data_IF_197120027087
#
_entry.id   IF_197120027087
#
_cell.length_a   1.000
_cell.length_b   1.000
_cell.length_c   1.000
_cell.angle_alpha   90.00
_cell.angle_beta   90.00
_cell.angle_gamma   90.00
#
_symmetry.space_group_name_H-M   'P 1'
#
loop_
_entity.id
_entity.type
_entity.pdbx_description
1 polymer ?
#
# COMPACT_ATOMS: atom_id res chain seq x y z
N UNK A 1 12.63 16.11 49.62
CA UNK A 1 11.25 15.93 49.06
C UNK A 1 11.30 16.50 47.87
N UNK A 2 10.81 17.81 47.77
CA UNK A 2 10.33 18.35 46.82
C UNK A 2 11.36 18.51 45.58
N UNK A 3 12.79 18.71 45.43
CA UNK A 3 13.57 18.72 44.76
C UNK A 3 13.87 18.01 44.10
N UNK A 4 13.62 16.05 44.38
CA UNK A 4 13.63 15.14 43.57
C UNK A 4 12.56 15.08 43.14
N UNK A 5 11.36 15.34 43.45
CA UNK A 5 10.05 14.78 42.29
C UNK A 5 10.14 16.29 41.07
N UNK A 6 10.71 17.22 41.99
CA UNK A 6 11.15 18.14 40.07
C UNK A 6 11.77 17.68 39.14
N UNK A 7 13.24 16.94 39.63
CA UNK A 7 13.96 16.41 39.05
C UNK A 7 13.21 15.10 37.95
N UNK A 8 12.21 14.20 39.42
CA UNK A 8 11.51 13.03 38.32
C UNK A 8 10.64 14.10 36.90
N UNK A 9 9.88 14.76 37.25
CA UNK A 9 8.97 15.84 36.57
C UNK A 9 9.64 15.94 35.27
N UNK A 10 10.92 16.55 35.26
CA UNK A 10 11.95 17.13 34.33
C UNK A 10 12.42 15.91 33.28
N UNK A 11 12.63 14.95 34.25
CA UNK A 11 13.28 13.40 33.45
C UNK A 11 12.42 13.11 32.82
N UNK A 12 10.33 12.74 33.47
CA UNK A 12 9.74 12.08 32.89
C UNK A 12 8.76 12.94 31.55
N UNK A 13 9.42 14.41 31.55
CA UNK A 13 8.80 15.03 30.57
C UNK A 13 9.52 14.84 29.42
N UNK A 14 11.33 15.19 29.29
CA UNK A 14 12.18 14.64 28.42
C UNK A 14 11.85 13.73 27.77
N UNK A 15 11.55 12.79 28.58
CA UNK A 15 11.73 11.41 27.81
C UNK A 15 10.70 10.96 26.88
N UNK A 16 9.53 12.17 27.50
CA UNK A 16 7.86 12.02 26.40
C UNK A 16 8.35 12.59 25.45
N UNK A 17 9.02 13.76 25.12
CA UNK A 17 9.58 14.41 24.33
C UNK A 17 9.96 13.75 22.92
N UNK A 18 11.25 13.00 23.75
CA UNK A 18 12.36 11.94 22.92
C UNK A 18 11.60 10.88 22.38
N UNK A 19 10.41 10.10 22.99
CA UNK A 19 9.34 9.27 22.26
C UNK A 19 8.44 9.77 20.90
N UNK A 20 7.86 11.25 21.51
CA UNK A 20 7.38 11.78 20.61
C UNK A 20 8.51 11.61 19.17
N UNK A 21 9.16 12.09 18.91
CA UNK A 21 10.08 12.73 17.99
C UNK A 21 10.62 11.55 17.11
N UNK A 22 10.76 9.68 18.14
CA UNK A 22 10.99 8.59 17.23
C UNK A 22 9.99 8.41 16.22
N UNK A 23 8.69 8.50 17.14
CA UNK A 23 7.52 7.82 16.57
C UNK A 23 6.88 9.11 15.34
N UNK A 24 7.05 10.21 15.22
CA UNK A 24 7.29 11.18 14.18
C UNK A 24 8.37 10.48 12.80
N UNK A 25 9.67 10.27 13.26
CA UNK A 25 10.13 10.09 12.16
C UNK A 25 9.65 8.24 11.34
N UNK A 26 9.22 7.58 12.46
CA UNK A 26 8.17 6.29 12.16
C UNK A 26 7.21 6.37 11.16
N UNK A 27 6.14 6.94 11.33
CA UNK A 27 5.06 7.35 10.84
C UNK A 27 5.69 8.56 9.47
N UNK A 28 6.60 8.90 9.45
CA UNK A 28 7.08 10.04 8.21
C UNK A 28 7.21 8.24 7.40
N UNK A 29 8.19 7.86 8.00
CA UNK A 29 8.94 6.38 7.24
C UNK A 29 7.90 5.31 7.10
N UNK A 30 6.35 4.98 7.27
CA UNK A 30 5.71 4.42 7.67
C UNK A 30 5.51 4.07 5.55
N UNK A 31 6.01 2.53 5.46
CA UNK A 31 5.90 2.11 4.58
C UNK A 31 4.49 2.04 4.17
N UNK A 32 4.00 2.68 2.74
CA UNK A 32 3.10 2.67 2.00
C UNK A 32 3.26 1.51 1.32
N UNK A 33 2.21 0.87 1.16
CA UNK A 33 2.34 -0.63 0.34
C UNK A 33 1.66 0.34 -1.19
N UNK A 34 3.04 1.00 -1.78
CA UNK A 34 2.98 1.19 -3.32
C UNK A 34 2.32 -0.02 -3.66
N UNK A 35 1.57 -0.68 -4.68
CA UNK A 35 1.49 -1.39 -5.45
C UNK A 35 2.16 -0.80 -6.47
N UNK A 36 3.62 -1.26 -6.68
CA UNK A 36 4.21 -1.27 -7.75
C UNK A 36 4.10 -2.26 -8.95
N UNK A 37 3.37 -1.70 -9.88
CA UNK A 37 3.46 -2.64 -11.21
C UNK A 37 4.80 -2.83 -11.78
N UNK A 38 5.69 -3.81 -12.00
CA UNK A 38 6.96 -3.47 -12.19
C UNK A 38 7.03 -3.79 -13.79
N UNK A 39 6.19 -4.04 -14.15
CA UNK A 39 5.03 -4.51 -15.70
C UNK A 39 5.22 -3.00 -16.17
N UNK A 40 5.90 -1.66 -16.33
CA UNK A 40 6.30 -0.63 -17.06
C UNK A 40 7.22 -1.29 -17.63
N UNK A 41 6.52 -1.65 -19.72
CA UNK A 41 7.51 -2.13 -20.35
C UNK A 41 7.17 -3.28 -20.64
N UNK A 42 6.79 -4.15 -19.78
CA UNK A 42 6.44 -6.08 -20.25
C UNK A 42 5.13 -5.92 -20.61
N UNK A 43 5.02 -6.28 -21.97
CA UNK A 43 3.75 -6.87 -22.75
C UNK A 43 3.12 -7.87 -21.82
N UNK A 44 2.14 -8.05 -21.60
CA UNK A 44 1.75 -9.04 -20.53
C UNK A 44 0.72 -9.70 -21.54
N UNK A 45 0.76 -11.03 -21.80
CA UNK A 45 -0.34 -11.93 -22.43
C UNK A 45 -0.87 -12.84 -21.79
N UNK A 46 -2.07 -13.05 -21.56
CA UNK A 46 -2.81 -14.66 -20.91
C UNK A 46 -3.96 -14.20 -21.35
N UNK A 47 -4.72 -15.53 -20.70
CA UNK A 47 -6.33 -15.48 -20.29
C UNK A 47 -6.60 -15.15 -19.18
N UNK A 48 -7.85 -14.36 -18.69
CA UNK A 48 -8.31 -13.66 -18.29
C UNK A 48 -9.17 -14.70 -17.06
N UNK A 49 -8.88 -14.96 -15.83
CA UNK A 49 -9.75 -16.14 -14.93
C UNK A 49 -10.56 -15.59 -14.13
N UNK A 50 -10.32 -14.25 -13.53
CA UNK A 50 -11.35 -13.38 -12.97
C UNK A 50 -11.40 -12.09 -12.77
N UNK A 51 -12.08 -11.58 -12.24
CA UNK A 51 -12.81 -9.64 -12.54
C UNK A 51 -13.24 -9.29 -11.23
N UNK A 52 -12.31 -8.84 -10.58
CA UNK A 52 -12.84 -8.02 -8.93
C UNK A 52 -13.22 -6.68 -9.51
N UNK A 53 -13.84 -5.85 -8.22
CA UNK A 53 -13.51 -4.52 -7.73
C UNK A 53 -13.74 -4.12 -6.36
N UNK A 54 -12.80 -3.52 -6.47
CA UNK A 54 -12.20 -3.24 -4.38
C UNK A 54 -12.51 -1.78 -4.54
N UNK A 55 -13.52 -1.24 -3.77
CA UNK A 55 -14.04 0.04 -4.06
C UNK A 55 -14.31 1.11 -5.62
N UNK A 56 -12.89 1.36 -5.76
CA UNK A 56 -12.66 2.40 -7.22
C UNK A 56 -11.87 2.14 -7.72
N UNK A 57 -11.24 0.84 -7.76
CA UNK A 57 -10.35 -0.26 -8.12
C UNK A 57 -10.74 -0.89 -8.98
N UNK A 58 -10.96 -1.48 -10.56
CA UNK A 58 -11.07 -2.52 -11.22
C UNK A 58 -9.62 -3.48 -11.44
N UNK A 59 -10.00 -4.69 -11.02
CA UNK A 59 -9.03 -5.68 -11.14
C UNK A 59 -9.01 -6.69 -12.44
N UNK A 60 -8.30 -7.46 -13.08
CA UNK A 60 -8.29 -8.41 -13.59
C UNK A 60 -7.52 -9.17 -13.01
N UNK A 61 -7.80 -10.60 -13.13
CA UNK A 61 -6.97 -11.74 -12.44
C UNK A 61 -6.67 -12.60 -14.05
N UNK A 62 -4.97 -12.33 -14.29
CA UNK A 62 -4.56 -13.64 -15.40
C UNK A 62 -4.09 -14.45 -15.40
N UNK A 63 -4.06 -15.39 -15.96
CA UNK A 63 -3.35 -16.90 -15.38
C UNK A 63 -1.95 -16.98 -15.42
N UNK A 64 -1.39 -17.20 -14.63
CA UNK A 64 0.33 -17.43 -14.44
C UNK A 64 0.99 -15.85 -14.21
N UNK A 65 0.23 -14.75 -14.45
CA UNK A 65 0.53 -13.59 -14.01
C UNK A 65 0.10 -12.58 -12.87
N UNK A 66 -1.12 -13.08 -12.91
CA UNK A 66 -1.33 -12.49 -11.42
C UNK A 66 -2.54 -11.37 -11.79
N UNK A 67 -3.01 -10.39 -10.46
CA UNK A 67 -4.15 -9.42 -10.40
C UNK A 67 -3.31 -8.13 -11.04
N UNK A 68 -4.21 -7.54 -11.87
CA UNK A 68 -4.04 -6.32 -12.75
C UNK A 68 -5.00 -5.34 -11.96
N UNK A 69 -4.85 -4.01 -11.92
CA UNK A 69 -5.39 -2.78 -11.89
C UNK A 69 -5.53 -2.08 -13.29
N UNK A 70 -7.08 -2.34 -13.87
CA UNK A 70 -7.20 -1.63 -15.81
C UNK A 70 -8.19 -0.45 -14.90
N UNK A 71 -8.09 0.47 -16.56
CA UNK A 71 -9.22 1.08 -16.22
C UNK A 71 -10.67 0.31 -16.03
N UNK A 72 -11.48 1.81 -15.81
CA UNK A 72 -12.71 0.72 -15.48
C UNK A 72 -13.88 0.69 -17.22
N UNK A 73 -13.36 1.29 -18.34
CA UNK A 73 -13.21 1.38 -19.73
C UNK A 73 -12.41 -0.32 -20.17
N UNK A 74 -11.58 -0.32 -19.90
CA UNK A 74 -10.57 -1.75 -20.32
C UNK A 74 -11.29 -3.16 -19.15
N UNK A 75 -11.85 -2.53 -18.21
CA UNK A 75 -12.50 -3.39 -17.38
C UNK A 75 -14.11 -3.81 -18.36
N UNK A 76 -14.48 -3.24 -18.34
CA UNK A 76 -15.95 -3.34 -19.00
C UNK A 76 -16.06 -4.50 -20.43
N UNK A 77 -14.73 -3.88 -21.12
CA UNK A 77 -14.76 -4.69 -22.33
C UNK A 77 -14.31 -6.26 -21.97
N UNK A 78 -13.38 -6.63 -21.42
CA UNK A 78 -12.39 -7.77 -21.02
C UNK A 78 -13.64 -8.48 -20.11
N UNK A 79 -13.59 -10.37 -20.71
CA UNK A 79 -14.35 -11.03 -20.32
C UNK A 79 -13.38 -11.98 -19.80
N UNK A 80 -14.29 -13.10 -18.38
CA UNK A 80 -13.20 -14.00 -18.21
C UNK A 80 -13.21 -14.87 -19.18
N UNK A 81 -12.42 -15.59 -19.35
CA UNK A 81 -11.87 -16.15 -20.81
C UNK A 81 -11.12 -15.83 -21.70
N UNK A 82 -10.67 -14.85 -22.01
CA UNK A 82 -10.60 -13.68 -22.67
C UNK A 82 -8.97 -13.92 -22.57
N UNK A 83 -8.26 -14.01 -24.06
CA UNK A 83 -7.24 -13.63 -23.83
C UNK A 83 -6.76 -11.92 -24.23
N UNK A 84 -6.12 -11.72 -23.27
CA UNK A 84 -5.68 -10.45 -23.38
C UNK A 84 -4.32 -10.12 -23.35
N UNK A 85 -3.40 -8.81 -24.31
CA UNK A 85 -2.28 -8.26 -23.88
C UNK A 85 -2.68 -6.76 -23.50
N UNK A 86 -1.91 -6.89 -22.21
CA UNK A 86 -1.93 -5.74 -21.48
C UNK A 86 -0.18 -5.00 -21.51
#
# INVERSE_FOLDING_TARGET
MKRFIAIWILVSAGLNIWHMDRIRDLEEKKPMVVYKADNAGAEIFGRVVEKGRHGKLYTVTIRDYGIFVVTKEQFEKIRVGDEVLL
#
